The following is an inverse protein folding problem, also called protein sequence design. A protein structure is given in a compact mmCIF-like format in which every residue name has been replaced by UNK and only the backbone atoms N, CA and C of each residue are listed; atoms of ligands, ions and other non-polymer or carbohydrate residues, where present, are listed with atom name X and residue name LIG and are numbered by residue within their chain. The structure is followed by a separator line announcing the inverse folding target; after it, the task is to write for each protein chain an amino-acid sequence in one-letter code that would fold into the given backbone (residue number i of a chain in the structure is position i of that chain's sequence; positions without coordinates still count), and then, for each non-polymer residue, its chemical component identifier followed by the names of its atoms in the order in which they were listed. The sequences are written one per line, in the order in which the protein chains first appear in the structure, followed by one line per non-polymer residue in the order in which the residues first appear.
data_IF_765983389723
#
_entry.id   IF_765983389723
#
_cell.length_a   1.000
_cell.length_b   1.000
_cell.length_c   1.000
_cell.angle_alpha   90.00
_cell.angle_beta   90.00
_cell.angle_gamma   90.00
#
_symmetry.space_group_name_H-M   'P 1'
#
loop_
_entity.id
_entity.type
_entity.pdbx_description
1 polymer ?
#
# COMPACT_ATOMS: atom_id res chain seq x y z
N UNK A 1 -22.30 -26.74 -17.62
CA UNK A 1 -22.81 -25.67 -16.98
C UNK A 1 -22.17 -25.59 -15.41
N UNK A 2 -22.19 -26.59 -14.50
CA UNK A 2 -22.04 -26.18 -13.03
C UNK A 2 -21.04 -25.90 -13.03
N UNK A 3 -20.13 -26.21 -13.75
CA UNK A 3 -17.77 -25.76 -13.36
C UNK A 3 -18.01 -24.82 -14.11
N UNK A 4 -18.42 -24.14 -15.07
CA UNK A 4 -18.58 -22.34 -16.09
C UNK A 4 -19.34 -21.55 -14.56
N UNK A 5 -20.61 -22.06 -14.15
CA UNK A 5 -20.74 -21.58 -12.79
C UNK A 5 -20.03 -20.78 -11.81
N UNK A 6 -19.39 -21.93 -11.40
CA UNK A 6 -18.00 -22.55 -10.40
C UNK A 6 -17.17 -21.63 -10.82
N UNK A 7 -16.29 -21.42 -11.77
CA UNK A 7 -15.82 -20.67 -12.59
C UNK A 7 -16.04 -18.93 -12.64
N UNK A 8 -16.86 -18.46 -12.74
CA UNK A 8 -17.73 -17.75 -12.71
C UNK A 8 -17.22 -16.63 -11.19
N UNK A 9 -18.12 -17.45 -10.31
CA UNK A 9 -18.07 -17.24 -9.19
C UNK A 9 -16.64 -17.05 -8.57
N UNK A 10 -15.88 -17.73 -8.81
CA UNK A 10 -14.59 -17.40 -8.09
C UNK A 10 -14.08 -16.25 -8.94
N UNK A 11 -13.72 -15.93 -10.21
CA UNK A 11 -13.68 -14.82 -10.50
C UNK A 11 -14.10 -13.73 -9.98
N UNK A 12 -15.25 -13.68 -9.96
CA UNK A 12 -15.86 -13.01 -8.92
C UNK A 12 -15.76 -12.10 -7.88
N UNK A 13 -15.47 -13.35 -6.98
CA UNK A 13 -14.61 -13.20 -5.34
C UNK A 13 -13.68 -12.62 -6.00
N UNK A 14 -12.61 -12.71 -6.63
CA UNK A 14 -10.92 -12.47 -7.04
C UNK A 14 -11.23 -10.95 -7.27
N UNK A 15 -12.01 -10.44 -8.15
CA UNK A 15 -12.43 -9.18 -8.26
C UNK A 15 -12.97 -8.36 -7.05
N UNK A 16 -13.92 -8.63 -6.64
CA UNK A 16 -14.65 -7.92 -5.55
C UNK A 16 -13.26 -7.95 -4.02
N UNK A 17 -12.53 -9.41 -4.05
CA UNK A 17 -11.17 -9.34 -3.12
C UNK A 17 -9.93 -7.84 -3.27
N UNK A 18 -9.94 -8.04 -4.73
CA UNK A 18 -8.77 -6.75 -5.05
C UNK A 18 -9.59 -5.38 -4.96
N UNK A 19 -10.79 -4.99 -5.19
CA UNK A 19 -11.30 -4.29 -4.46
C UNK A 19 -11.66 -4.00 -3.02
N UNK A 20 -12.06 -4.56 -2.35
CA UNK A 20 -12.07 -4.23 -0.80
C UNK A 20 -10.45 -4.25 -0.56
N UNK A 21 -9.84 -5.30 -0.12
CA UNK A 21 -7.98 -5.00 -0.11
C UNK A 21 -7.47 -3.74 -0.35
N UNK A 22 -7.71 -2.98 -1.25
CA UNK A 22 -7.31 -1.67 -2.10
C UNK A 22 -8.27 -0.82 -1.54
N UNK A 23 -9.54 -0.54 -1.69
CA UNK A 23 -10.03 0.10 -0.53
C UNK A 23 -9.77 0.03 0.77
N UNK A 24 -9.99 -1.13 1.19
CA UNK A 24 -10.04 -0.96 2.84
C UNK A 24 -8.53 -0.23 3.09
N UNK A 25 -7.24 -0.89 2.32
CA UNK A 25 -5.53 0.06 2.56
C UNK A 25 -5.88 1.36 2.49
N UNK A 26 -6.96 1.97 1.61
CA UNK A 26 -6.94 3.69 1.00
C UNK A 26 -7.73 4.47 2.20
N UNK A 27 -8.92 2.94 2.70
CA UNK A 27 -9.83 4.09 3.43
C UNK A 27 -9.15 4.00 5.00
N UNK A 28 -7.99 3.22 5.03
CA UNK A 28 -7.32 2.85 6.08
C UNK A 28 -6.49 4.39 6.56
N UNK A 29 -5.64 4.37 5.58
CA UNK A 29 -4.19 5.24 5.19
C UNK A 29 -4.88 6.12 5.20
N UNK A 30 -5.94 7.02 4.78
CA UNK A 30 -6.75 8.36 5.10
C UNK A 30 -6.99 8.32 6.42
N UNK A 31 -8.60 8.04 7.18
CA UNK A 31 -8.47 7.80 8.66
C UNK A 31 -7.29 7.56 9.78
N UNK A 32 -6.28 7.54 9.64
CA UNK A 32 -5.44 7.07 10.02
C UNK A 32 -4.25 8.67 10.29
N UNK A 33 -4.24 8.92 8.92
CA UNK A 33 -3.45 10.21 8.78
C UNK A 33 -3.95 11.31 9.45
N UNK A 34 -5.50 11.31 8.88
CA UNK A 34 -6.45 12.50 9.25
C UNK A 34 -6.49 12.72 11.03
N UNK A 35 -6.26 11.43 11.44
CA UNK A 35 -6.27 11.24 13.04
C UNK A 35 -5.17 11.75 13.80
N UNK A 36 -3.91 11.32 12.80
CA UNK A 36 -2.76 11.81 13.34
C UNK A 36 -2.80 13.46 13.48
N UNK A 37 -3.18 13.84 11.99
CA UNK A 37 -3.16 15.50 11.95
C UNK A 37 -3.85 16.18 13.01
N UNK A 38 -4.96 15.59 13.31
CA UNK A 38 -6.41 16.16 14.39
C UNK A 38 -5.24 15.81 15.75
N UNK A 39 -4.36 15.01 15.96
CA UNK A 39 -3.33 14.76 16.92
C UNK A 39 -2.44 15.88 17.28
N UNK A 40 -1.99 16.43 16.18
CA UNK A 40 -0.95 17.49 16.19
C UNK A 40 -1.77 18.87 16.14
N UNK A 41 -2.79 19.20 16.06
CA UNK A 41 -3.87 20.27 16.43
C UNK A 41 -4.29 20.45 17.89
N UNK A 42 -4.52 19.01 18.70
CA UNK A 42 -5.32 19.28 19.70
C UNK A 42 -4.53 18.70 21.26
N UNK A 43 -2.84 18.74 20.75
CA UNK A 43 -1.95 18.65 21.71
C UNK A 43 -1.56 19.94 22.12
N UNK A 44 -1.64 19.95 23.71
CA UNK A 44 -1.20 21.08 24.31
C UNK A 44 0.38 21.24 24.40
N UNK A 45 1.01 21.52 23.28
CA UNK A 45 2.34 21.54 22.66
C UNK A 45 3.20 22.47 23.94
N UNK A 46 2.26 23.34 24.59
CA UNK A 46 3.02 24.38 25.61
C UNK A 46 2.00 24.50 26.67
N UNK A 47 2.26 24.71 28.13
CA UNK A 47 1.78 24.82 29.08
C UNK A 47 2.89 26.12 29.89
N UNK A 48 1.63 27.09 30.11
CA UNK A 48 1.93 28.95 30.60
C UNK A 48 2.44 28.34 32.51
N UNK A 49 1.90 27.08 32.78
CA UNK A 49 1.85 27.34 34.48
C UNK A 49 3.19 25.98 34.78
N UNK A 50 4.02 25.42 33.68
CA UNK A 50 4.91 24.45 33.50
C UNK A 50 6.48 24.80 33.27
N UNK A 51 7.30 24.24 34.01
CA UNK A 51 8.84 24.64 33.71
C UNK A 51 9.38 24.53 32.47
N UNK A 52 9.90 25.68 32.22
CA UNK A 52 10.87 25.60 31.10
C UNK A 52 11.28 23.88 30.64
N UNK A 53 11.86 23.12 31.80
CA UNK A 53 11.95 22.05 31.43
C UNK A 53 10.83 21.07 31.02
N UNK A 54 10.09 20.97 31.90
CA UNK A 54 8.85 20.18 31.80
C UNK A 54 7.74 20.24 30.22
N UNK A 55 8.25 21.49 29.56
CA UNK A 55 7.64 21.85 28.13
C UNK A 55 8.77 21.48 27.50
N UNK A 56 9.96 21.70 27.59
CA UNK A 56 10.60 21.12 26.43
C UNK A 56 10.72 19.60 26.06
N UNK A 57 10.40 18.20 27.43
CA UNK A 57 10.22 17.16 27.55
C UNK A 57 9.18 16.62 26.47
N UNK A 58 7.58 17.62 27.27
CA UNK A 58 6.34 17.38 26.72
C UNK A 58 6.64 17.49 25.14
N UNK A 59 7.11 18.63 24.38
CA UNK A 59 7.22 19.21 23.17
C UNK A 59 8.32 17.83 22.59
N UNK A 60 9.35 17.48 22.98
CA UNK A 60 10.07 16.25 22.45
C UNK A 60 9.28 14.99 22.38
N UNK A 61 8.77 14.36 23.62
CA UNK A 61 8.12 13.31 24.11
C UNK A 61 6.79 13.01 22.57
N UNK A 62 6.05 14.16 22.57
CA UNK A 62 5.02 14.20 21.37
C UNK A 62 5.30 14.12 20.06
N UNK A 63 6.45 14.97 19.64
CA UNK A 63 6.76 15.03 18.44
C UNK A 63 7.61 13.77 18.55
N UNK A 64 8.12 12.82 18.66
CA UNK A 64 8.65 11.60 18.58
C UNK A 64 7.51 10.85 18.63
N UNK A 65 6.73 10.63 19.29
CA UNK A 65 4.96 9.81 19.51
C UNK A 65 4.37 9.76 17.94
N UNK A 66 4.18 11.59 17.74
CA UNK A 66 3.25 11.24 16.37
C UNK A 66 3.97 11.16 15.28
N UNK A 67 5.17 10.97 14.86
CA UNK A 67 6.25 10.90 14.17
C UNK A 67 6.57 9.45 13.76
N UNK A 68 6.33 8.91 15.44
CA UNK A 68 6.75 7.59 15.37
C UNK A 68 5.06 6.67 14.45
N UNK A 69 4.17 7.30 14.78
CA UNK A 69 2.76 6.71 14.28
C UNK A 69 3.10 7.10 12.96
N UNK A 70 3.41 7.78 12.37
CA UNK A 70 2.98 8.29 10.79
C UNK A 70 4.27 7.35 10.09
N UNK A 71 5.43 7.66 10.52
CA UNK A 71 6.15 6.23 9.90
C UNK A 71 5.55 4.44 9.94
N UNK A 72 5.09 4.08 11.25
CA UNK A 72 4.76 2.85 11.20
C UNK A 72 3.43 2.74 10.27
N UNK A 73 2.72 4.11 9.76
CA UNK A 73 1.51 3.52 9.49
C UNK A 73 1.97 3.75 8.17
N UNK A 74 3.19 4.40 7.20
CA UNK A 74 3.58 4.31 6.02
C UNK A 74 4.34 2.99 5.96
N UNK A 75 5.27 2.01 6.66
CA UNK A 75 5.51 1.02 7.04
C UNK A 75 4.16 -0.16 6.60
N UNK A 76 3.68 -0.09 7.82
CA UNK A 76 2.08 -0.96 7.52
C UNK A 76 1.58 -0.63 5.90
N UNK A 77 1.67 -0.10 5.22
CA UNK A 77 0.71 0.55 4.11
C UNK A 77 1.96 0.05 3.02
N UNK A 78 3.16 -0.33 2.93
CA UNK A 78 3.90 -0.88 1.90
C UNK A 78 3.74 -2.52 2.25
N UNK A 79 3.58 -2.96 3.61
CA UNK A 79 3.42 -4.39 3.77
C UNK A 79 2.17 -4.54 3.17
N UNK A 80 0.96 -3.53 3.93
CA UNK A 80 -0.45 -4.54 3.32
C UNK A 80 -0.20 -4.43 1.65
N UNK A 81 -0.07 -3.15 1.03
CA UNK A 81 0.01 -3.58 -0.42
C UNK A 81 0.91 -4.41 -1.00
N UNK A 82 1.97 -4.61 -0.74
CA UNK A 82 2.89 -5.92 -1.15
C UNK A 82 1.81 -7.17 -0.58
N UNK A 83 1.47 -7.11 0.84
CA UNK A 83 0.33 -8.29 0.98
C UNK A 83 -0.72 -8.95 0.02
N UNK A 84 -1.20 -7.94 -0.45
CA UNK A 84 -2.02 -7.68 -1.18
C UNK A 84 -2.10 -7.74 -2.88
N UNK A 85 -1.11 -7.89 -3.44
CA UNK A 85 -0.66 -8.38 -4.95
C UNK A 85 -0.06 -9.57 -4.34
N UNK A 86 0.69 -9.86 -3.34
CA UNK A 86 0.86 -11.63 -3.39
C UNK A 86 -0.44 -12.51 -3.02
N UNK A 87 -1.31 -12.02 -2.04
CA UNK A 87 -2.38 -12.86 -1.68
C UNK A 87 -3.48 -13.26 -3.07
N UNK A 88 -3.42 -12.44 -4.21
CA UNK A 88 -4.08 -12.60 -5.66
C UNK A 88 -3.39 -13.73 -6.00
N UNK A 89 -1.65 -13.38 -6.44
CA UNK A 89 -1.15 -14.66 -7.02
C UNK A 89 -1.25 -16.35 -6.39
N UNK A 90 -1.76 -16.17 -5.14
CA UNK A 90 -2.15 -17.19 -4.43
C UNK A 90 -3.18 -17.83 -4.53
N UNK A 91 -4.36 -16.84 -4.34
CA UNK A 91 -5.50 -17.12 -5.35
C UNK A 91 -5.84 -17.65 -6.95
N UNK A 92 -4.88 -17.00 -7.37
CA UNK A 92 -5.11 -17.69 -8.82
C UNK A 92 -4.36 -19.23 -8.98
N UNK A 93 -3.40 -19.37 -8.11
CA UNK A 93 -2.47 -20.81 -8.45
C UNK A 93 -3.55 -21.84 -7.54
N UNK A 94 -4.56 -21.41 -6.30
CA UNK A 94 -5.54 -22.21 -5.58
C UNK A 94 -6.84 -22.55 -6.45
N UNK A 95 -6.82 -21.33 -6.93
CA UNK A 95 -8.53 -21.53 -7.66
C UNK A 95 -8.62 -22.04 -9.15
N UNK A 96 -7.22 -21.77 -9.50
CA UNK A 96 -7.13 -21.97 -11.08
C UNK A 96 -5.76 -22.61 -11.60
N UNK A 97 -5.34 -23.30 -10.69
CA UNK A 97 -3.69 -23.94 -10.88
C UNK A 97 -3.08 -23.17 -11.74
N UNK A 98 -2.62 -22.00 -11.86
CA UNK A 98 -2.06 -21.20 -12.44
C UNK A 98 -0.81 -20.54 -11.72
N UNK A 99 0.27 -21.13 -12.32
CA UNK A 99 0.96 -20.24 -11.46
C UNK A 99 1.88 -19.00 -11.70
N UNK A 100 0.93 -18.14 -10.86
CA UNK A 100 1.65 -16.73 -11.43
C UNK A 100 2.70 -16.81 -10.57
N UNK A 101 3.85 -16.32 -10.59
CA UNK A 101 5.05 -16.08 -10.36
C UNK A 101 5.71 -14.65 -10.71
N UNK A 102 5.07 -13.60 -9.59
CA UNK A 102 5.93 -12.47 -9.56
C UNK A 102 6.91 -12.19 -10.62
N UNK A 103 8.14 -12.72 -9.90
CA UNK A 103 8.77 -12.13 -11.14
C UNK A 103 9.40 -12.69 -12.82
N UNK A 104 8.68 -14.16 -12.69
CA UNK A 104 8.77 -15.02 -13.92
C UNK A 104 7.94 -13.94 -14.74
N UNK A 105 6.34 -13.96 -14.69
CA UNK A 105 5.54 -13.84 -15.09
C UNK A 105 4.81 -12.83 -15.31
N UNK A 106 5.04 -12.14 -14.38
CA UNK A 106 3.99 -10.63 -14.12
C UNK A 106 4.75 -9.18 -15.06
N UNK A 107 5.97 -9.14 -15.35
CA UNK A 107 6.75 -8.47 -15.97
C UNK A 107 6.18 -7.52 -17.19
N UNK A 108 5.24 -8.43 -17.67
CA UNK A 108 3.97 -8.19 -18.83
C UNK A 108 2.69 -7.38 -18.65
N UNK A 109 2.79 -6.95 -16.87
CA UNK A 109 1.67 -6.31 -16.25
C UNK A 109 1.84 -4.59 -16.65
N UNK A 110 0.90 -4.08 -16.67
CA UNK A 110 1.04 -2.60 -15.88
C UNK A 110 1.23 -2.68 -14.51
N UNK A 111 2.33 -1.48 -14.22
CA UNK A 111 2.87 -1.03 -13.12
C UNK A 111 3.84 -2.29 -12.25
N UNK A 112 4.30 -3.18 -12.94
CA UNK A 112 5.40 -4.34 -12.52
C UNK A 112 6.01 -4.05 -11.54
N UNK A 113 6.95 -2.65 -12.56
CA UNK A 113 7.89 -2.06 -11.60
C UNK A 113 7.70 -1.91 -10.10
N UNK A 114 6.65 -0.69 -10.16
CA UNK A 114 6.23 -0.10 -8.57
C UNK A 114 5.32 -1.16 -7.98
N UNK A 115 5.43 -2.45 -8.17
CA UNK A 115 5.11 -3.82 -7.48
C UNK A 115 6.34 -3.87 -7.25
N UNK A 116 7.20 -3.99 -7.75
CA UNK A 116 8.65 -4.75 -7.57
C UNK A 116 9.46 -3.59 -6.53
N UNK A 117 9.23 -2.52 -6.54
CA UNK A 117 9.49 -1.39 -5.81
C UNK A 117 8.88 -1.64 -4.30
N UNK A 118 7.46 -1.84 -3.81
CA UNK A 118 6.96 -1.43 -2.99
C UNK A 118 7.20 -3.60 -2.20
N UNK A 119 7.50 -4.62 -3.61
CA UNK A 119 7.99 -6.08 -2.52
C UNK A 119 9.35 -5.92 -1.77
N UNK A 120 9.90 -5.08 -2.26
CA UNK A 120 11.19 -5.04 -2.07
C UNK A 120 11.71 -4.05 -0.79
N UNK A 121 10.78 -3.72 -0.87
CA UNK A 121 10.58 -2.13 0.55
C UNK A 121 9.69 -3.49 1.89
N UNK A 122 8.99 -3.91 1.44
CA UNK A 122 8.23 -4.73 2.44
C UNK A 122 9.20 -5.82 2.93
N UNK A 123 10.21 -6.77 2.30
CA UNK A 123 11.37 -7.60 2.50
C UNK A 123 12.41 -6.53 3.61
N UNK A 124 12.79 -5.15 3.34
CA UNK A 124 13.67 -4.59 4.07
C UNK A 124 13.01 -4.39 5.21
N UNK A 125 11.35 -3.87 5.59
CA UNK A 125 10.81 -3.48 6.99
C UNK A 125 10.99 -4.78 7.36
N UNK A 126 10.62 -6.06 6.98
CA UNK A 126 10.16 -7.45 7.69
C UNK A 126 11.57 -7.99 7.91
N UNK A 127 12.82 -7.66 7.51
CA UNK A 127 14.10 -8.38 7.32
C UNK A 127 15.45 -7.82 7.64
N UNK A 128 15.13 -6.55 7.61
CA UNK A 128 16.34 -5.42 8.40
C UNK A 128 16.01 -4.36 8.67
N UNK A 129 15.02 -4.24 9.80
CA UNK A 129 14.61 -3.02 10.35
C UNK A 129 14.24 -1.84 9.38
N UNK A 130 14.28 -2.07 8.26
CA UNK A 130 13.70 -1.10 7.16
C UNK A 130 15.36 -0.35 6.63
N UNK A 131 15.97 -1.20 6.49
CA UNK A 131 17.62 -0.63 6.64
C UNK A 131 17.77 -0.89 5.07
N UNK A 132 18.22 -0.13 3.74
CA UNK A 132 18.27 -0.57 2.46
C UNK A 132 19.97 -0.83 2.40
N UNK A 133 20.57 -1.77 2.55
CA UNK A 133 21.53 -1.70 2.67
C UNK A 133 22.33 -3.00 1.62
N UNK A 134 23.81 -3.07 0.95
CA UNK A 134 23.93 -4.29 0.02
C UNK A 134 24.05 -5.38 0.52
N UNK A 135 24.22 -6.31 -0.16
CA UNK A 135 24.37 -7.42 0.32
C UNK A 135 23.32 -8.47 0.22
N UNK A 136 21.87 -7.90 0.31
CA UNK A 136 20.34 -8.44 0.01
C UNK A 136 19.77 -8.52 -0.90
N UNK A 137 19.65 -8.75 -1.70
CA UNK A 137 19.02 -8.92 -3.04
C UNK A 137 17.97 -8.30 -3.08
N UNK A 138 17.07 -7.97 -2.34
CA UNK A 138 15.82 -6.79 -2.08
C UNK A 138 16.43 -5.50 -1.77
N UNK A 139 17.45 -5.41 -1.39
CA UNK A 139 17.90 -3.93 -0.89
C UNK A 139 18.65 -3.20 -2.29
N UNK A 140 19.68 -4.81 -2.79
CA UNK A 140 20.16 -4.27 -3.72
C UNK A 140 19.92 -3.73 -5.15
N UNK A 141 18.14 -4.66 -5.33
CA UNK A 141 17.20 -4.42 -6.27
C UNK A 141 16.95 -2.40 -6.25
N UNK A 142 16.62 -2.22 -5.03
CA UNK A 142 16.19 -1.36 -4.56
C UNK A 142 17.47 0.26 -4.82
N UNK A 143 18.71 -0.65 -4.19
CA UNK A 143 19.86 0.49 -4.92
C UNK A 143 20.01 0.51 -6.57
N UNK A 144 20.17 -0.45 -6.81
CA UNK A 144 20.94 -0.78 -8.45
C UNK A 144 19.85 -0.40 -9.24
N UNK A 145 18.77 -0.95 -9.26
CA UNK A 145 17.39 -0.53 -9.91
C UNK A 145 16.69 0.49 -10.12
N UNK A 146 16.68 1.10 -8.89
CA UNK A 146 15.50 2.04 -8.51
C UNK A 146 16.34 3.38 -8.13
N UNK A 147 17.44 3.33 -7.81
CA UNK A 147 18.33 4.58 -7.41
C UNK A 147 17.86 5.07 -5.79
N UNK A 148 17.69 3.70 -4.82
CA UNK A 148 17.65 4.78 -3.37
C UNK A 148 19.35 4.50 -2.96
N UNK A 149 19.24 5.62 -1.92
CA UNK A 149 20.56 5.31 -1.22
C UNK A 149 20.92 4.50 -0.24
N UNK A 150 22.17 3.98 -0.82
CA UNK A 150 23.07 2.87 0.35
C UNK A 150 22.62 3.62 2.17
N UNK A 151 22.10 2.68 2.76
CA UNK A 151 22.48 3.39 4.32
C UNK A 151 20.91 4.04 4.83
N UNK A 152 20.31 4.13 3.86
CA UNK A 152 18.97 4.73 3.86
C UNK A 152 18.25 4.45 4.78
N UNK A 153 16.76 4.48 5.56
CA UNK A 153 15.54 3.69 5.71
C UNK A 153 14.42 3.94 4.90
N UNK A 154 13.77 2.87 4.76
CA UNK A 154 12.40 2.92 4.25
C UNK A 154 11.76 4.15 5.13
N UNK A 155 11.32 4.01 6.14
CA UNK A 155 10.75 5.71 7.00
C UNK A 155 11.18 6.51 6.56
N UNK A 156 12.69 6.71 6.10
CA UNK A 156 13.08 8.43 5.37
C UNK A 156 12.66 8.62 3.82
N UNK A 157 12.48 7.81 3.27
CA UNK A 157 11.87 8.00 1.86
C UNK A 157 10.51 8.76 1.63
N UNK A 158 11.13 9.17 1.00
CA UNK A 158 9.58 9.99 0.55
C UNK A 158 8.50 9.48 -0.65
N UNK A 159 7.81 8.22 -0.13
CA UNK A 159 6.92 7.47 -1.36
C UNK A 159 5.21 8.13 -0.60
N UNK A 160 4.83 8.11 -1.82
CA UNK A 160 3.72 8.60 -2.08
C UNK A 160 2.60 6.95 -2.01
N UNK A 161 1.86 7.06 -0.61
CA UNK A 161 1.34 6.16 -0.41
C UNK A 161 0.09 5.50 -0.85
N UNK A 162 -0.37 6.97 -1.31
CA UNK A 162 -1.91 6.74 -2.36
C UNK A 162 -1.50 6.47 -3.42
N UNK A 163 -0.72 6.75 -4.22
CA UNK A 163 -0.17 6.84 -5.57
C UNK A 163 0.04 5.23 -5.80
N UNK A 164 0.81 4.43 -4.60
CA UNK A 164 1.08 3.24 -4.78
C UNK A 164 -0.22 2.23 -4.39
N UNK A 165 -1.36 2.61 -3.73
CA UNK A 165 -2.40 2.13 -3.27
C UNK A 165 -3.23 1.93 -4.89
N UNK A 166 -3.15 3.29 -5.24
CA UNK A 166 -3.87 2.94 -6.88
C UNK A 166 -3.50 2.20 -7.89
N UNK A 167 -2.01 2.28 -7.88
CA UNK A 167 -0.83 1.38 -8.99
C UNK A 167 -0.74 0.17 -8.62
N UNK A 168 -1.17 -0.47 -7.46
CA UNK A 168 -1.52 -1.32 -6.92
C UNK A 168 -2.76 -2.48 -7.12
N UNK A 169 -3.94 -1.38 -7.15
CA UNK A 169 -5.13 -1.65 -7.64
C UNK A 169 -4.90 -2.00 -9.22
N UNK A 170 -4.48 -1.25 -9.75
CA UNK A 170 -4.65 -1.57 -11.77
C UNK A 170 -3.38 -2.21 -11.66
N UNK A 171 -2.41 -2.77 -10.75
CA UNK A 171 -1.78 -3.70 -11.45
C UNK A 171 -2.40 -5.18 -11.31
N UNK A 172 -3.00 -5.29 -9.72
CA UNK A 172 -4.01 -6.65 -9.53
C UNK A 172 -5.28 -6.64 -10.92
N UNK A 173 -6.01 -5.45 -10.79
CA UNK A 173 -6.67 -5.48 -11.61
C UNK A 173 -6.23 -6.06 -13.53
N UNK A 174 -4.95 -5.67 -13.95
CA UNK A 174 -4.11 -5.85 -15.12
C UNK A 174 -4.04 -7.41 -15.27
N UNK A 175 -3.07 -8.21 -13.91
CA UNK A 175 -3.38 -9.39 -14.18
C UNK A 175 -4.75 -10.27 -14.03
N UNK A 176 -5.91 -9.44 -13.13
CA UNK A 176 -6.96 -10.19 -13.29
C UNK A 176 -7.59 -10.20 -14.72
N UNK A 177 -7.57 -8.89 -15.69
CA UNK A 177 -8.20 -9.27 -16.97
C UNK A 177 -7.47 -9.71 -17.81
N UNK A 178 -6.36 -9.86 -18.22
CA UNK A 178 -5.59 -10.62 -18.84
C UNK A 178 -5.52 -11.81 -18.76
N UNK A 179 -5.69 -12.25 -17.92
CA UNK A 179 -5.23 -13.90 -17.64
C UNK A 179 -6.62 -14.43 -17.76
N UNK A 180 -7.89 -13.57 -18.19
CA UNK A 180 -9.22 -13.66 -19.03
C UNK A 180 -8.72 -13.66 -20.06
N UNK A 181 -8.00 -12.97 -21.07
CA UNK A 181 -7.71 -12.60 -22.19
C UNK A 181 -8.30 -11.23 -22.13
N UNK A 182 -8.68 -10.64 -21.50
CA UNK A 182 -9.68 -9.13 -21.82
C UNK A 182 -8.91 -7.85 -21.53
N UNK A 183 -9.28 -7.11 -21.71
CA UNK A 183 -8.48 -5.68 -21.83
C UNK A 183 -9.17 -5.14 -20.33
N UNK A 184 -8.28 -4.77 -19.50
CA UNK A 184 -8.55 -4.23 -18.24
C UNK A 184 -9.39 -2.64 -18.03
N UNK A 185 -10.43 -2.65 -17.80
CA UNK A 185 -11.41 -1.61 -17.70
C UNK A 185 -10.94 -0.53 -17.36
N UNK A 186 -10.22 -0.75 -16.21
CA UNK A 186 -9.71 0.55 -15.56
C UNK A 186 -8.47 1.09 -15.85
N UNK A 187 -7.79 0.90 -16.72
CA UNK A 187 -6.50 1.57 -17.12
C UNK A 187 -6.53 2.72 -17.78
N UNK A 188 -7.68 2.97 -18.60
CA UNK A 188 -8.46 4.15 -18.85
C UNK A 188 -8.82 5.71 -18.20
N UNK A 189 -8.89 4.87 -16.57
CA UNK A 189 -8.68 6.18 -15.46
C UNK A 189 -7.34 5.91 -14.50
N UNK A 190 -6.30 5.22 -15.36
CA UNK A 190 -5.01 5.09 -14.61
C UNK A 190 -4.28 6.88 -14.01
N UNK A 191 -4.36 7.82 -14.40
CA UNK A 191 -4.24 9.07 -14.13
C UNK A 191 -5.51 9.94 -13.49
N UNK A 192 -6.59 9.36 -13.95
CA UNK A 192 -8.01 10.18 -12.25
C UNK A 192 -8.16 9.27 -10.91
N UNK A 193 -7.24 9.95 -10.26
CA UNK A 193 -7.33 9.25 -8.77
C UNK A 193 -8.61 9.50 -8.30
N UNK A 194 -9.84 10.66 -8.59
CA UNK A 194 -10.59 10.82 -8.18
C UNK A 194 -11.67 10.20 -8.74
N UNK A 195 -11.76 9.48 -9.58
CA UNK A 195 -12.65 8.20 -10.43
C UNK A 195 -12.08 7.18 -9.41
N UNK A 196 -10.40 6.73 -9.35
CA UNK A 196 -10.16 5.40 -8.65
C UNK A 196 -10.91 5.29 -7.58
N UNK A 197 -10.44 6.58 -6.77
CA UNK A 197 -10.81 6.87 -5.29
C UNK A 197 -12.69 6.48 -5.02
N UNK A 198 -13.28 7.38 -5.75
CA UNK A 198 -14.97 6.31 -6.10
C UNK A 198 -14.68 4.65 -5.56
N UNK A 199 -13.97 4.70 -7.08
CA UNK A 199 -14.15 3.00 -7.50
C UNK A 199 -14.47 2.34 -6.29
N UNK A 200 -12.85 2.75 -5.41
CA UNK A 200 -12.33 2.06 -4.18
C UNK A 200 -12.94 2.11 -2.76
N UNK A 201 -13.10 3.46 -2.60
CA UNK A 201 -13.93 3.40 -1.56
C UNK A 201 -15.73 3.96 -1.95
N UNK A 202 -16.68 3.08 -1.44
CA UNK A 202 -18.42 2.64 -1.64
C UNK A 202 -18.77 4.32 -1.04
N UNK A 203 -19.20 4.85 -2.05
CA UNK A 203 -19.96 6.41 -1.48
C UNK A 203 -20.82 6.79 0.28
N UNK A 204 -21.39 5.09 0.95
CA UNK A 204 -21.80 4.70 1.82
C UNK A 204 -20.42 5.10 2.85
N UNK A 205 -19.69 4.72 2.57
CA UNK A 205 -18.46 5.27 3.46
C UNK A 205 -18.01 6.11 3.25
N UNK A 206 -18.29 7.45 2.54
CA UNK A 206 -17.54 8.30 2.22
C UNK A 206 -18.58 9.40 2.82
N UNK A 207 -19.63 9.12 3.26
CA UNK A 207 -20.69 9.63 4.14
C UNK A 207 -20.18 9.85 5.69
N UNK A 208 -19.42 9.03 6.00
CA UNK A 208 -19.13 9.17 7.30
C UNK A 208 -17.65 9.47 7.51
N UNK A 209 -16.94 9.97 6.62
CA UNK A 209 -15.53 10.56 6.03
C UNK A 209 -15.30 12.03 6.49
N UNK A 210 -16.66 12.81 6.12
CA UNK A 210 -16.46 14.27 6.33
C UNK A 210 -17.44 14.52 7.30
N UNK A 211 -17.40 14.29 8.54
CA UNK A 211 -18.04 14.64 10.14
C UNK A 211 -17.36 14.91 10.80
#
# INVERSE_FOLDING_TARGET
MEDELIHQIKLANIHSDIIHRMGGLLLMYYYTSDKIEESYDTIKWYDKDDIKRNNKDRMKETARMLNGYKSNLHELMIIGISKAAEDLLYEYNDNFELEVDFWKNCKRFEYFKEMGIIRNLNNCIKHSKGAIQRGIKSSDYLIDEIGYPEGSKVKELEIDIEDFIFKSFLFQMDIFWKTQEKENPYLKFKEDYNWLRKKLIPNFIELYTRA
#
